data_IF_212803657222
#
_entry.id   IF_212803657222
#
_cell.length_a   1.000
_cell.length_b   1.000
_cell.length_c   1.000
_cell.angle_alpha   90.00
_cell.angle_beta   90.00
_cell.angle_gamma   90.00
#
_symmetry.space_group_name_H-M   'P 1'
#
loop_
_entity.id
_entity.type
_entity.pdbx_description
1 polymer ?
#
# COMPACT_ATOMS: atom_id res chain seq x y z
N UNK A 1 -5.55 -19.72 13.96
CA UNK A 1 -6.98 -20.21 13.13
C UNK A 1 -6.17 -21.00 12.16
N UNK A 2 -6.97 -21.91 11.86
CA UNK A 2 -6.38 -22.52 10.48
C UNK A 2 -7.47 -22.61 9.82
N UNK A 3 -7.62 -22.79 8.22
CA UNK A 3 -8.30 -23.10 7.41
C UNK A 3 -8.24 -24.54 7.02
N UNK A 4 -9.73 -25.04 6.47
CA UNK A 4 -9.88 -26.41 5.70
C UNK A 4 -8.85 -26.84 5.04
N UNK A 5 -7.63 -26.62 4.72
CA UNK A 5 -6.50 -26.56 3.81
C UNK A 5 -5.59 -27.02 5.36
N UNK A 6 -5.77 -27.24 6.64
CA UNK A 6 -4.58 -26.79 7.37
C UNK A 6 -3.61 -25.67 7.29
N UNK A 7 -3.75 -24.46 6.94
CA UNK A 7 -2.98 -23.53 6.78
C UNK A 7 -3.23 -22.44 7.73
N UNK A 8 -2.37 -21.97 8.62
CA UNK A 8 -1.83 -20.92 9.70
C UNK A 8 -2.96 -19.43 9.16
N UNK A 9 -3.82 -19.64 9.67
CA UNK A 9 -4.36 -17.95 9.56
C UNK A 9 -4.06 -16.77 10.48
N UNK A 10 -2.83 -16.00 9.71
CA UNK A 10 -1.87 -14.89 11.25
C UNK A 10 -1.98 -13.60 10.75
N UNK A 11 -2.97 -13.12 9.11
CA UNK A 11 -2.58 -11.91 8.92
C UNK A 11 -3.57 -11.69 8.50
N UNK A 12 -4.02 -10.55 9.43
CA UNK A 12 -5.33 -9.55 9.06
C UNK A 12 -5.08 -8.16 8.46
N UNK A 13 -6.06 -8.23 7.17
CA UNK A 13 -5.59 -7.04 6.25
C UNK A 13 -7.29 -5.91 6.50
N UNK A 14 -7.25 -4.72 7.01
CA UNK A 14 -7.91 -4.00 7.80
C UNK A 14 -7.97 -2.46 6.60
N UNK A 15 -9.58 -2.13 5.97
CA UNK A 15 -9.81 -1.19 5.48
C UNK A 15 -10.14 -0.25 5.66
N UNK A 16 -9.71 0.44 6.05
CA UNK A 16 -9.76 2.08 7.07
C UNK A 16 -10.45 2.98 6.68
N UNK A 17 -10.85 2.93 5.01
CA UNK A 17 -11.59 4.05 4.34
C UNK A 17 -11.85 3.21 2.66
N UNK A 18 -13.01 3.89 2.24
CA UNK A 18 -12.75 3.97 0.96
C UNK A 18 -12.48 5.28 0.26
N UNK A 19 -11.42 5.69 1.11
CA UNK A 19 -11.35 7.47 0.06
C UNK A 19 -9.97 7.47 -0.09
N UNK A 20 -9.30 7.65 -1.68
CA UNK A 20 -8.42 8.43 -2.01
C UNK A 20 -8.13 9.39 -2.63
N UNK A 21 -6.86 9.78 -2.13
CA UNK A 21 -6.39 11.31 -2.80
C UNK A 21 -6.03 11.02 -3.71
N UNK A 22 -5.87 9.63 -4.83
CA UNK A 22 -5.72 9.56 -6.32
C UNK A 22 -6.23 9.05 -6.86
N UNK A 23 -6.61 8.79 -8.22
CA UNK A 23 -7.69 8.43 -9.19
C UNK A 23 -6.68 7.33 -10.03
N UNK A 24 -5.91 6.34 -9.95
CA UNK A 24 -5.02 5.45 -10.56
C UNK A 24 -6.26 4.96 -11.51
N UNK A 25 -5.89 5.24 -13.30
CA UNK A 25 -6.57 4.80 -14.22
C UNK A 25 -7.14 3.14 -13.90
N UNK A 26 -6.10 2.66 -13.81
CA UNK A 26 -6.87 1.27 -13.26
C UNK A 26 -7.58 1.12 -12.13
N UNK A 27 -7.30 1.44 -11.33
CA UNK A 27 -7.68 1.39 -9.88
C UNK A 27 -9.25 1.99 -9.85
N UNK A 28 -9.40 3.68 -10.37
CA UNK A 28 -10.92 3.79 -10.11
C UNK A 28 -11.10 4.95 -11.52
N UNK A 29 -12.39 5.16 -11.73
CA UNK A 29 -13.17 5.97 -12.84
C UNK A 29 -12.67 7.67 -12.07
N UNK A 30 -12.57 8.51 -12.89
CA UNK A 30 -12.26 9.82 -13.00
C UNK A 30 -12.94 10.84 -11.57
N UNK A 31 -13.88 10.61 -12.31
CA UNK A 31 -15.30 11.26 -11.36
C UNK A 31 -15.35 9.99 -9.21
N UNK A 32 -14.19 8.96 -9.49
CA UNK A 32 -14.48 8.52 -8.24
C UNK A 32 -14.93 7.45 -7.96
N UNK A 33 -15.74 6.82 -6.94
CA UNK A 33 -16.41 5.70 -6.48
C UNK A 33 -17.38 6.38 -5.81
N UNK A 34 -18.69 5.94 -5.93
CA UNK A 34 -19.89 6.11 -4.67
C UNK A 34 -19.40 6.12 -3.60
N UNK A 35 -19.59 7.20 -2.60
CA UNK A 35 -19.12 7.49 -1.31
C UNK A 35 -20.11 6.54 -0.56
N UNK A 36 -19.23 5.99 0.40
CA UNK A 36 -20.21 5.34 2.09
C UNK A 36 -20.56 6.16 2.41
N UNK A 37 -21.56 6.23 3.03
CA UNK A 37 -22.45 6.97 3.98
C UNK A 37 -21.39 6.77 5.28
N UNK A 38 -21.30 7.72 6.12
CA UNK A 38 -20.87 8.15 7.36
C UNK A 38 -20.71 6.46 8.47
N UNK A 39 -22.23 6.49 7.89
CA UNK A 39 -22.56 5.50 8.90
C UNK A 39 -22.24 3.97 8.71
N UNK A 40 -21.82 3.55 7.19
CA UNK A 40 -20.95 2.03 6.45
C UNK A 40 -19.95 2.40 6.86
N UNK A 41 -19.23 3.21 7.30
CA UNK A 41 -18.00 2.92 7.48
C UNK A 41 -17.54 2.94 8.74
N UNK A 42 -17.18 1.20 9.67
CA UNK A 42 -16.53 1.50 10.92
C UNK A 42 -15.80 2.92 11.23
N UNK A 43 -16.48 2.80 12.82
CA UNK A 43 -15.30 3.71 13.44
C UNK A 43 -13.83 3.25 13.40
N UNK A 44 -12.98 3.73 14.51
CA UNK A 44 -11.46 3.52 14.39
C UNK A 44 -11.67 2.87 15.81
N UNK A 45 -12.36 2.87 17.13
CA UNK A 45 -12.73 2.42 17.98
C UNK A 45 -12.98 0.78 17.81
N UNK A 46 -14.20 0.51 16.69
CA UNK A 46 -14.67 -0.63 16.35
C UNK A 46 -13.48 -1.43 15.41
N UNK A 47 -12.58 -1.12 14.83
CA UNK A 47 -11.64 -1.65 14.36
C UNK A 47 -10.92 -1.79 15.42
N UNK A 48 -10.54 -0.80 16.56
CA UNK A 48 -9.39 -1.67 17.10
C UNK A 48 -9.81 -2.97 18.04
N UNK A 49 -11.15 -2.62 18.30
CA UNK A 49 -11.99 -3.41 19.03
C UNK A 49 -11.92 -5.17 18.39
N UNK A 50 -12.05 -4.82 16.91
CA UNK A 50 -12.23 -6.06 15.85
C UNK A 50 -10.22 -6.70 15.77
N UNK A 51 -9.96 -5.89 16.01
CA UNK A 51 -8.20 -6.29 15.88
C UNK A 51 -7.80 -7.16 17.12
N UNK A 52 -8.87 -6.64 18.16
CA UNK A 52 -8.32 -7.60 19.44
C UNK A 52 -8.75 -8.40 19.71
N UNK A 53 -10.12 -8.92 19.02
CA UNK A 53 -10.53 -10.45 19.11
C UNK A 53 -10.36 -10.67 18.18
N UNK A 54 -9.60 -10.76 16.94
CA UNK A 54 -8.39 -11.47 15.82
C UNK A 54 -7.21 -11.99 16.54
N UNK A 55 -6.77 -10.67 17.27
CA UNK A 55 -5.50 -11.46 18.30
C UNK A 55 -5.80 -12.41 18.89
N UNK A 56 -6.80 -12.23 19.42
CA UNK A 56 -7.33 -13.63 20.33
C UNK A 56 -7.07 -15.30 19.83
N UNK A 57 -7.75 -14.86 18.49
CA UNK A 57 -7.84 -16.06 17.54
C UNK A 57 -6.28 -16.25 17.04
N UNK A 58 -5.33 -15.80 17.28
CA UNK A 58 -4.27 -16.13 16.65
C UNK A 58 -3.27 -15.31 15.49
N UNK A 59 -4.49 -14.18 15.09
CA UNK A 59 -3.80 -13.35 14.23
C UNK A 59 -2.84 -12.30 14.92
N UNK A 60 -1.44 -12.35 14.14
CA UNK A 60 -0.08 -11.47 14.94
C UNK A 60 0.47 -10.36 13.86
N UNK A 61 -0.20 -10.52 12.41
CA UNK A 61 0.35 -9.56 11.64
C UNK A 61 -0.84 -8.39 11.31
N UNK A 62 -1.27 -6.97 11.38
CA UNK A 62 -2.23 -6.17 10.76
C UNK A 62 -1.44 -5.03 9.55
N UNK A 63 -2.28 -5.70 8.50
CA UNK A 63 -2.16 -4.34 7.96
C UNK A 63 -3.06 -3.56 7.56
N UNK A 64 -2.50 -2.00 7.79
CA UNK A 64 -3.83 -0.92 7.30
C UNK A 64 -3.89 -0.70 5.93
N UNK A 65 -4.90 -0.83 4.92
CA UNK A 65 -4.86 -0.01 3.81
C UNK A 65 -6.55 0.77 3.59
N UNK A 66 -7.18 0.32 2.17
CA UNK A 66 -8.17 1.65 2.13
C UNK A 66 -8.31 2.21 0.67
N UNK A 67 -8.72 2.66 0.42
CA UNK A 67 -8.02 3.39 -1.33
C UNK A 67 -7.04 4.19 -0.34
N UNK A 68 -6.50 5.14 0.36
CA UNK A 68 -5.54 6.12 1.10
C UNK A 68 -5.47 6.00 2.19
N UNK A 69 -5.03 5.04 3.22
CA UNK A 69 -5.37 4.98 4.44
C UNK A 69 -4.52 6.24 5.37
N UNK A 70 -3.83 6.90 4.65
CA UNK A 70 -3.12 8.58 5.50
C UNK A 70 -4.64 9.37 5.28
N UNK A 71 -5.23 9.52 4.66
CA UNK A 71 -6.66 9.94 4.10
C UNK A 71 -7.35 10.08 5.95
N UNK A 72 -7.48 9.29 6.41
CA UNK A 72 -8.46 8.73 7.73
C UNK A 72 -7.93 9.68 8.44
N UNK A 73 -8.43 10.47 9.27
CA UNK A 73 -7.87 11.25 10.67
C UNK A 73 -7.66 10.32 11.62
N UNK A 74 -6.80 10.58 12.22
CA UNK A 74 -6.27 9.52 14.17
C UNK A 74 -6.32 8.40 13.56
N UNK A 75 -5.86 7.79 12.47
CA UNK A 75 -5.31 6.26 12.01
C UNK A 75 -3.90 5.85 12.62
N UNK A 76 -2.87 7.13 13.21
CA UNK A 76 -1.73 7.03 13.94
C UNK A 76 -1.98 6.56 15.48
N UNK A 77 -3.25 6.69 16.12
CA UNK A 77 -3.79 6.34 17.00
C UNK A 77 -4.20 4.88 17.22
N UNK A 78 -4.88 4.29 15.93
CA UNK A 78 -5.43 3.49 15.73
C UNK A 78 -4.21 2.57 15.34
N UNK A 79 -2.74 2.67 15.52
CA UNK A 79 -2.19 2.17 14.91
C UNK A 79 -1.15 1.97 16.66
N UNK A 80 -1.24 2.86 17.20
CA UNK A 80 -0.49 2.95 18.85
C UNK A 80 -1.55 2.10 19.77
N UNK A 81 -2.72 1.97 19.27
CA UNK A 81 -3.86 1.09 19.96
C UNK A 81 -3.42 -0.25 19.72
N UNK A 82 -3.41 -0.30 18.58
CA UNK A 82 -2.76 -2.23 17.98
C UNK A 82 -1.65 -2.27 18.11
N UNK A 83 -0.31 -1.43 18.54
CA UNK A 83 1.27 -2.04 18.75
C UNK A 83 1.00 -2.23 20.37
N UNK A 84 -0.14 -1.58 21.82
CA UNK A 84 -0.31 -2.31 22.35
C UNK A 84 -0.73 -3.38 22.79
N UNK A 85 -0.86 -4.35 21.80
CA UNK A 85 -1.67 -5.48 21.73
C UNK A 85 -0.79 -6.53 21.87
N UNK A 86 -0.09 -6.94 23.06
CA UNK A 86 0.85 -8.23 22.95
C UNK A 86 1.32 -9.27 21.82
N UNK A 87 0.20 -9.84 21.90
CA UNK A 87 0.09 -10.92 20.92
C UNK A 87 0.61 -10.23 19.00
N UNK A 88 0.86 -9.00 18.71
CA UNK A 88 0.41 -8.33 17.51
C UNK A 88 2.30 -8.16 17.16
N UNK A 89 2.86 -8.43 16.23
CA UNK A 89 4.08 -8.64 16.46
C UNK A 89 4.63 -8.09 14.87
N UNK A 90 3.96 -7.75 13.92
CA UNK A 90 3.56 -6.82 12.54
C UNK A 90 2.90 -5.81 12.14
N UNK A 91 2.99 -4.54 12.08
CA UNK A 91 2.02 -3.61 11.81
C UNK A 91 2.79 -2.99 10.28
N UNK A 92 1.82 -3.32 9.53
CA UNK A 92 2.13 -3.11 8.23
C UNK A 92 0.71 -1.87 7.06
N UNK A 93 1.33 -0.93 6.52
CA UNK A 93 0.48 -0.16 5.74
C UNK A 93 1.24 -0.55 4.51
N UNK A 94 -0.25 0.18 3.47
CA UNK A 94 -0.03 0.24 1.78
C UNK A 94 -0.44 1.48 2.11
N UNK A 95 0.33 1.99 1.11
CA UNK A 95 -0.19 3.59 0.95
C UNK A 95 0.42 4.04 -0.77
N UNK A 96 0.03 5.01 -1.10
CA UNK A 96 0.23 5.76 -2.77
C UNK A 96 1.47 6.71 -2.10
N UNK A 97 1.78 7.12 -1.21
CA UNK A 97 3.16 7.49 -0.44
C UNK A 97 3.26 8.99 -0.66
N UNK A 98 1.84 9.54 -1.21
CA UNK A 98 2.00 11.24 -1.03
C UNK A 98 2.05 11.74 0.31
N UNK A 99 1.16 11.42 1.37
CA UNK A 99 1.35 11.51 2.87
C UNK A 99 2.28 11.21 3.28
N UNK A 100 2.68 9.86 3.55
CA UNK A 100 3.86 9.27 4.48
C UNK A 100 5.12 10.29 4.71
N UNK A 101 5.60 10.89 4.05
CA UNK A 101 6.70 11.45 4.28
C UNK A 101 6.63 12.41 5.12
N UNK A 102 5.22 13.03 5.53
CA UNK A 102 4.66 14.09 6.83
C UNK A 102 4.49 13.35 7.61
N UNK A 103 4.25 12.28 7.43
CA UNK A 103 4.10 11.29 9.21
C UNK A 103 4.73 10.42 9.19
N UNK A 104 6.30 9.32 8.46
CA UNK A 104 6.76 8.85 8.62
C UNK A 104 7.66 8.43 10.04
N UNK A 105 7.82 9.48 10.42
CA UNK A 105 8.69 9.36 11.95
C UNK A 105 7.35 9.22 13.05
N UNK A 106 6.11 10.01 13.29
CA UNK A 106 4.61 9.82 14.02
C UNK A 106 4.31 8.46 14.01
N UNK A 107 4.29 7.79 12.56
CA UNK A 107 3.82 6.44 12.44
C UNK A 107 4.98 5.20 12.94
N UNK A 108 6.18 5.77 13.09
CA UNK A 108 7.04 4.95 13.49
C UNK A 108 6.95 4.40 14.96
N UNK A 109 6.58 6.03 15.40
CA UNK A 109 6.65 5.61 16.94
C UNK A 109 5.46 5.70 17.37
N UNK A 110 4.11 5.33 16.40
CA UNK A 110 3.20 5.19 17.00
C UNK A 110 3.17 2.84 16.74
N UNK A 111 4.12 2.57 16.42
CA UNK A 111 4.55 0.90 16.34
C UNK A 111 4.28 0.79 14.94
N UNK A 112 4.21 1.30 13.80
CA UNK A 112 4.17 0.81 12.27
C UNK A 112 5.73 0.65 12.06
N UNK A 113 5.61 -1.04 11.54
CA UNK A 113 7.25 -1.35 10.93
C UNK A 113 7.10 -1.64 9.71
N UNK A 114 6.14 -1.56 8.94
CA UNK A 114 6.69 -1.98 7.35
C UNK A 114 5.95 -1.12 6.47
N UNK A 115 6.22 -0.87 5.59
CA UNK A 115 5.08 0.54 4.84
C UNK A 115 5.45 -0.38 3.00
N UNK A 116 4.41 -0.87 2.65
CA UNK A 116 4.39 -0.85 1.28
C UNK A 116 3.95 0.28 0.07
N UNK A 117 4.51 1.08 -0.67
CA UNK A 117 3.90 1.83 -1.05
C UNK A 117 4.13 1.90 -2.63
N UNK A 118 2.91 2.29 -3.03
CA UNK A 118 2.57 2.28 -4.41
C UNK A 118 3.31 2.88 -5.90
N UNK A 119 4.16 2.62 -6.53
CA UNK A 119 5.38 3.85 -7.43
C UNK A 119 5.23 2.61 -8.85
N UNK A 120 4.69 3.07 -9.79
CA UNK A 120 4.50 2.10 -10.74
C UNK A 120 5.71 2.69 -12.26
N UNK A 121 5.93 4.31 -11.90
CA UNK A 121 7.06 4.46 -12.32
C UNK A 121 7.83 5.81 -11.95
N UNK A 122 9.10 6.15 -12.72
CA UNK A 122 10.19 7.00 -12.17
C UNK A 122 9.85 8.57 -12.91
N UNK A 123 9.20 8.22 -14.30
CA UNK A 123 8.97 8.76 -14.86
C UNK A 123 7.61 9.78 -14.54
N UNK A 124 7.69 11.40 -14.68
CA UNK A 124 6.76 12.15 -13.76
C UNK A 124 5.55 12.43 -14.84
N UNK A 125 5.76 12.48 -15.99
CA UNK A 125 4.60 12.78 -16.73
C UNK A 125 3.52 11.43 -17.29
N UNK A 126 4.02 10.04 -17.08
CA UNK A 126 3.51 8.64 -17.13
C UNK A 126 2.99 8.69 -15.60
N UNK A 127 4.09 8.94 -14.26
CA UNK A 127 3.35 9.16 -12.86
C UNK A 127 2.26 9.77 -13.10
N UNK A 128 1.86 10.95 -13.58
CA UNK A 128 0.76 11.99 -13.59
C UNK A 128 -0.63 11.18 -14.76
N UNK A 129 -0.02 10.73 -15.43
CA UNK A 129 -0.93 9.95 -16.51
C UNK A 129 -1.62 8.86 -15.74
N UNK A 130 -1.13 8.37 -14.94
CA UNK A 130 -1.65 6.88 -14.23
C UNK A 130 -2.38 7.27 -12.93
N UNK A 131 -2.33 8.33 -12.22
CA UNK A 131 -2.49 8.77 -11.11
C UNK A 131 -3.26 9.62 -11.17
N UNK A 132 -3.31 10.86 -12.13
CA UNK A 132 -4.19 11.93 -12.23
C UNK A 132 -3.69 13.06 -11.50
N UNK A 133 -2.45 13.23 -10.64
CA UNK A 133 -2.10 14.10 -9.97
C UNK A 133 -0.25 14.05 -10.48
N UNK A 134 0.06 15.53 -10.06
CA UNK A 134 1.18 15.56 -10.43
C UNK A 134 2.09 15.62 -9.03
N UNK A 135 2.83 14.09 -8.57
CA UNK A 135 2.90 13.85 -6.72
C UNK A 135 4.47 12.96 -6.86
N UNK A 136 4.69 12.89 -7.98
CA UNK A 136 6.02 11.88 -8.00
C UNK A 136 7.25 12.31 -7.14
N UNK A 137 7.49 13.21 -7.17
CA UNK A 137 8.71 14.25 -6.19
C UNK A 137 8.33 13.47 -4.70
N UNK A 138 6.77 14.05 -4.35
CA UNK A 138 6.65 13.68 -2.98
C UNK A 138 6.54 12.39 -3.03
N UNK A 139 6.42 11.00 -3.55
CA UNK A 139 6.11 10.02 -3.12
C UNK A 139 7.31 9.06 -3.00
N UNK A 140 8.92 9.90 -3.86
CA UNK A 140 10.13 9.56 -3.65
C UNK A 140 10.70 9.92 -2.22
N UNK A 141 10.52 11.21 -1.81
CA UNK A 141 11.27 12.05 -0.62
C UNK A 141 10.04 11.58 0.40
N UNK A 142 9.09 10.79 0.15
CA UNK A 142 8.63 9.83 1.41
C UNK A 142 9.00 8.61 1.16
N UNK A 143 9.79 7.91 0.13
CA UNK A 143 10.55 6.54 0.47
C UNK A 143 11.64 6.92 1.21
N UNK A 144 12.90 7.86 1.14
CA UNK A 144 13.48 8.42 1.63
C UNK A 144 13.14 8.75 3.01
N UNK A 145 12.15 9.56 3.79
CA UNK A 145 12.17 9.60 4.94
C UNK A 145 11.60 8.59 5.56
N UNK A 146 10.57 7.67 4.70
CA UNK A 146 10.42 6.54 5.46
C UNK A 146 11.27 5.25 5.82
N UNK A 147 12.41 5.53 5.25
CA UNK A 147 13.67 4.47 5.08
C UNK A 147 14.30 5.19 6.58
N UNK A 148 14.43 6.95 6.53
CA UNK A 148 15.24 7.47 7.77
C UNK A 148 14.63 7.22 9.15
N UNK A 149 12.91 7.31 9.06
CA UNK A 149 12.74 6.51 10.05
C UNK A 149 12.77 5.55 10.64
N UNK A 150 13.23 4.35 9.75
CA UNK A 150 13.66 2.85 10.12
C UNK A 150 12.73 2.17 9.55
N UNK A 151 11.48 2.24 9.08
CA UNK A 151 10.78 1.93 8.27
C UNK A 151 10.93 0.66 7.42
N UNK A 152 10.35 -0.52 7.47
CA UNK A 152 10.70 -1.66 6.45
C UNK A 152 9.85 -1.03 4.98
N UNK A 153 10.30 -0.53 3.74
CA UNK A 153 9.71 0.04 2.35
C UNK A 153 10.03 -1.20 1.72
N UNK A 154 8.86 -1.11 0.98
CA UNK A 154 8.68 -2.23 -0.05
C UNK A 154 8.01 -1.40 -1.05
N UNK A 155 8.32 -1.14 -2.46
CA UNK A 155 7.78 -0.41 -3.69
C UNK A 155 7.01 -2.31 -4.17
N UNK A 156 5.61 -1.38 -4.59
CA UNK A 156 4.38 -2.26 -5.24
C UNK A 156 4.73 -1.25 -6.34
N UNK A 157 4.90 -1.88 -8.10
CA UNK A 157 4.78 -1.78 -8.75
C UNK A 157 4.00 -2.59 -9.94
N UNK A 158 3.17 -2.32 -10.42
CA UNK A 158 2.31 -3.19 -11.42
C UNK A 158 2.55 -2.38 -12.83
N UNK A 159 2.61 -3.51 -13.68
CA UNK A 159 3.66 -3.71 -14.53
C UNK A 159 2.40 -3.76 -15.69
N UNK A 160 2.02 -2.66 -16.47
CA UNK A 160 0.78 -2.03 -17.75
C UNK A 160 2.16 -1.79 -19.35
N UNK A 161 1.37 -2.71 -20.08
CA UNK A 161 2.45 -2.41 -21.43
C UNK A 161 1.51 -0.82 -21.84
N UNK A 162 0.88 -0.16 -21.44
CA UNK A 162 0.42 1.04 -22.16
C UNK A 162 1.20 2.42 -21.43
N UNK A 163 1.43 2.00 -20.29
CA UNK A 163 2.41 2.98 -19.12
C UNK A 163 4.14 2.82 -18.89
N UNK A 164 4.31 1.57 -18.25
CA UNK A 164 5.36 1.47 -17.31
C UNK A 164 6.29 0.66 -18.39
N UNK A 165 6.04 -0.24 -19.22
CA UNK A 165 6.79 -1.28 -19.44
C UNK A 165 8.18 -1.10 -19.93
N UNK A 166 8.29 0.28 -19.93
CA UNK A 166 10.12 0.54 -20.38
C UNK A 166 10.49 0.92 -18.96
N UNK A 167 10.23 1.41 -18.02
CA UNK A 167 10.58 2.04 -16.75
C UNK A 167 10.49 0.41 -15.55
N UNK A 168 10.66 -0.35 -15.83
CA UNK A 168 10.57 -1.76 -15.12
C UNK A 168 12.17 -1.95 -14.21
N UNK A 169 12.78 -1.88 -15.24
CA UNK A 169 14.66 -1.87 -15.33
C UNK A 169 14.79 -0.70 -14.15
N UNK A 170 14.36 0.57 -14.36
CA UNK A 170 14.70 1.70 -14.08
C UNK A 170 14.15 1.53 -11.92
N UNK A 171 13.13 1.22 -12.14
CA UNK A 171 11.66 0.77 -10.56
C UNK A 171 12.74 -0.87 -10.12
N UNK A 172 13.16 -1.22 -10.58
CA UNK A 172 13.98 -2.56 -10.14
C UNK A 172 15.62 -2.08 -9.61
N UNK A 173 15.76 -0.76 -10.44
CA UNK A 173 17.32 -0.37 -9.62
C UNK A 173 17.03 0.41 -8.19
N UNK A 174 16.06 0.58 -7.80
CA UNK A 174 15.51 1.25 -6.47
C UNK A 174 16.42 0.21 -5.34
N UNK A 175 16.01 -0.92 -6.12
CA UNK A 175 16.58 -2.32 -4.74
C UNK A 175 18.17 -1.88 -4.68
N UNK A 176 19.02 -1.44 -5.61
CA UNK A 176 20.42 -1.42 -5.56
C UNK A 176 20.65 0.16 -4.63
N UNK A 177 19.69 0.99 -4.91
CA UNK A 177 20.35 2.20 -4.46
C UNK A 177 20.03 2.33 -2.88
N UNK A 178 18.85 1.94 -2.62
CA UNK A 178 17.99 1.85 -0.96
C UNK A 178 18.15 0.56 -0.72
N UNK A 179 17.72 0.34 0.90
CA UNK A 179 17.22 -1.09 1.74
C UNK A 179 15.88 -1.42 1.16
N UNK A 180 15.31 -1.51 0.11
CA UNK A 180 14.36 -1.58 0.17
C UNK A 180 13.83 -2.91 -0.81
N UNK A 181 12.65 -3.55 -0.70
CA UNK A 181 12.72 -4.23 -1.99
C UNK A 181 11.65 -3.86 -2.85
N UNK A 182 11.77 -4.12 -4.20
CA UNK A 182 10.51 -4.00 -4.66
C UNK A 182 9.84 -5.62 -5.83
N UNK A 183 8.72 -5.57 -5.72
CA UNK A 183 7.54 -6.20 -6.03
C UNK A 183 7.08 -5.91 -7.33
N UNK A 184 6.84 -6.63 -8.32
CA UNK A 184 6.22 -6.28 -9.61
C UNK A 184 4.73 -7.40 -9.16
N UNK A 185 3.56 -6.29 -9.33
CA UNK A 185 2.18 -7.35 -8.76
C UNK A 185 1.64 -6.71 -10.42
N UNK A 186 1.27 -8.30 -11.10
CA UNK A 186 0.34 -8.73 -12.42
C UNK A 186 -1.05 -7.64 -12.07
N UNK A 187 -1.12 -6.88 -12.92
CA UNK A 187 -2.41 -5.89 -13.17
C UNK A 187 -3.75 -6.98 -13.34
N UNK A 188 -4.31 -7.04 -12.06
CA UNK A 188 -5.75 -7.84 -12.31
C UNK A 188 -7.04 -7.62 -12.87
N UNK A 189 -7.75 -7.86 -14.31
CA UNK A 189 -8.58 -7.33 -14.93
C UNK A 189 -9.62 -7.57 -14.48
N UNK A 190 -9.79 -6.64 -13.79
CA UNK A 190 -11.32 -6.52 -12.08
C UNK A 190 -11.51 -4.51 -12.41
N UNK A 191 -12.73 -4.44 -12.75
CA UNK A 191 -13.07 -2.88 -12.45
C UNK A 191 -12.60 -2.73 -14.01
N UNK A 192 -11.87 -1.21 -13.70
CA UNK A 192 -11.35 -0.30 -14.45
C UNK A 192 -9.82 -0.78 -15.03
N UNK A 193 -9.37 -1.66 -14.15
CA UNK A 193 -8.21 -2.68 -14.58
C UNK A 193 -8.27 -3.14 -15.75
N UNK A 194 -9.60 -3.76 -16.39
CA UNK A 194 -10.13 -4.68 -17.36
C UNK A 194 -9.74 -3.76 -18.66
N UNK A 195 -9.66 -2.78 -18.29
CA UNK A 195 -9.49 -2.07 -19.97
C UNK A 195 -8.12 -2.27 -20.22
N UNK A 196 -6.90 -2.74 -19.62
CA UNK A 196 -5.33 -2.54 -19.88
C UNK A 196 -5.07 -3.61 -19.86
N UNK A 197 -3.46 -3.78 -20.24
CA UNK A 197 -3.09 -5.22 -20.70
C UNK A 197 -1.81 -5.10 -19.49
N UNK A 198 -2.12 -6.06 -18.40
CA UNK A 198 -0.75 -6.57 -17.82
C UNK A 198 0.63 -6.75 -18.60
N UNK A 199 1.74 -7.10 -17.65
CA UNK A 199 2.73 -7.62 -18.06
C UNK A 199 2.67 -8.65 -16.84
N UNK A 200 2.98 -9.80 -17.82
CA UNK A 200 3.14 -11.55 -16.64
C UNK A 200 4.61 -11.36 -16.21
N UNK A 201 4.62 -12.11 -15.04
CA UNK A 201 5.47 -12.43 -14.67
C UNK A 201 6.85 -12.80 -14.76
N UNK A 202 6.70 -13.41 -16.59
CA UNK A 202 7.79 -14.39 -16.72
C UNK A 202 8.12 -13.05 -18.06
N UNK A 203 7.77 -11.69 -17.94
CA UNK A 203 7.76 -11.32 -19.01
C UNK A 203 8.75 -10.06 -18.54
N UNK A 204 8.10 -9.55 -17.32
CA UNK A 204 9.00 -8.86 -16.02
C UNK A 204 10.46 -9.42 -16.03
N UNK A 205 10.92 -10.56 -15.64
CA UNK A 205 11.62 -11.20 -15.27
C UNK A 205 13.07 -11.54 -16.67
N UNK A 206 12.07 -11.83 -18.12
CA UNK A 206 13.24 -11.84 -19.23
C UNK A 206 13.35 -10.33 -19.41
N UNK A 207 12.97 -9.65 -19.14
CA UNK A 207 13.14 -7.40 -18.99
C UNK A 207 14.38 -7.61 -18.02
N UNK A 208 13.97 -7.87 -16.78
CA UNK A 208 15.69 -7.48 -15.45
C UNK A 208 16.64 -8.53 -15.83
N UNK A 209 16.72 -9.08 -16.42
CA UNK A 209 17.48 -10.06 -16.75
C UNK A 209 18.69 -9.75 -17.83
N UNK A 210 18.36 -8.83 -18.55
CA UNK A 210 19.24 -8.16 -20.11
C UNK A 210 19.76 -7.17 -19.65
#
# INVERSE_FOLDING_TARGET
MQDSFGRKIEYLRVSVTDKCNLRCRYCMPQEGITRLAHDDILRLEEWARIIRIMQELGITKVRFTGGEPLVRKNLIQLIRDVHELDGISQIAMTTNGILLGEQAADLREAGLTHVNISLDTLNPRTFEEITRVDALNQVLSSIEKALQAGLQVKINCVPCQEWNGEDLTDIAALARQYPLDVRFIELMPVGCGSQYHGISSDRVLEKLEQ
#
